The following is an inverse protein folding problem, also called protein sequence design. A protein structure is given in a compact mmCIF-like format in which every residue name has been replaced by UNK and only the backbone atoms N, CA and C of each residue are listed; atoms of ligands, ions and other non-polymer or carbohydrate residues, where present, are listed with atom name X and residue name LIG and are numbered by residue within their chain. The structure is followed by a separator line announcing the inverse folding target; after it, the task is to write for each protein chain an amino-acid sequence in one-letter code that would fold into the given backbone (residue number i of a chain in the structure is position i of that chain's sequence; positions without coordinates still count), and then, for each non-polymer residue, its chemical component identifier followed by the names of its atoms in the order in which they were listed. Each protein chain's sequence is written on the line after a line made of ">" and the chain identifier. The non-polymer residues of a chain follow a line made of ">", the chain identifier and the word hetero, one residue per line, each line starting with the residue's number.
data_IF_227449613297
#
_entry.id   IF_227449613297
#
_cell.length_a   1.000
_cell.length_b   1.000
_cell.length_c   1.000
_cell.angle_alpha   90.00
_cell.angle_beta   90.00
_cell.angle_gamma   90.00
#
_symmetry.space_group_name_H-M   'P 1'
#
loop_
_entity.id
_entity.type
_entity.pdbx_description
1 polymer ?
#
# COMPACT_ATOMS: atom_id res chain seq x y z
N UNK A 1 -16.66 13.15 7.43
CA UNK A 1 -15.39 12.41 6.39
C UNK A 1 -15.39 11.20 7.37
N UNK A 2 -15.45 10.03 6.91
CA UNK A 2 -15.57 8.48 8.23
C UNK A 2 -14.32 8.21 7.77
N UNK A 3 -13.35 8.54 9.00
CA UNK A 3 -12.20 8.05 9.26
C UNK A 3 -12.67 6.55 9.42
N UNK A 4 -12.04 6.01 8.67
CA UNK A 4 -12.67 3.79 8.72
C UNK A 4 -11.10 3.73 9.29
N UNK A 5 -11.32 3.87 10.60
CA UNK A 5 -10.22 3.22 11.72
C UNK A 5 -10.06 1.62 11.51
N UNK A 6 -9.17 1.45 10.09
CA UNK A 6 -8.63 -0.07 9.61
C UNK A 6 -7.74 -0.16 10.68
N UNK A 7 -7.26 -1.19 11.24
CA UNK A 7 -6.36 -1.54 12.30
C UNK A 7 -5.15 -1.44 11.44
N UNK A 8 -4.74 -1.82 10.44
CA UNK A 8 -3.53 -1.63 9.53
C UNK A 8 -3.40 -0.61 8.72
N UNK A 9 -2.58 -0.47 8.02
CA UNK A 9 -1.53 0.42 6.75
C UNK A 9 -2.55 -0.29 5.86
N UNK A 10 -3.37 0.42 4.97
CA UNK A 10 -3.52 0.35 3.25
C UNK A 10 -2.09 0.69 2.51
N UNK A 11 -2.38 0.05 0.97
CA UNK A 11 -1.21 0.36 0.15
C UNK A 11 -1.23 2.12 0.05
N UNK A 12 -2.74 2.47 -0.01
CA UNK A 12 -2.42 3.94 -0.55
C UNK A 12 -1.74 5.07 1.02
N UNK A 13 -1.76 4.45 2.53
CA UNK A 13 -0.90 4.67 3.40
C UNK A 13 0.43 4.93 2.78
N UNK A 14 1.00 3.40 2.17
CA UNK A 14 2.28 3.49 1.73
C UNK A 14 2.88 4.54 1.01
N UNK A 15 2.04 4.80 0.13
CA UNK A 15 2.13 5.35 -1.17
C UNK A 15 2.34 6.87 -0.56
N UNK A 16 1.80 7.63 0.59
CA UNK A 16 1.66 8.65 1.45
C UNK A 16 2.83 8.78 1.57
N UNK A 17 3.14 7.54 2.99
CA UNK A 17 4.68 7.16 3.33
C UNK A 17 5.75 7.82 2.56
N UNK A 18 5.63 6.85 0.81
CA UNK A 18 6.49 7.11 -0.10
C UNK A 18 6.68 8.75 -0.35
N UNK A 19 5.84 9.36 -0.44
CA UNK A 19 5.85 10.71 -0.78
C UNK A 19 6.27 11.66 0.27
N UNK A 20 6.37 11.66 1.59
CA UNK A 20 6.72 12.59 2.44
C UNK A 20 7.87 11.93 2.33
N UNK A 21 8.66 10.21 2.70
CA UNK A 21 9.97 10.57 2.60
C UNK A 21 10.80 10.70 1.45
N UNK A 22 10.16 10.97 0.58
CA UNK A 22 10.86 11.68 -0.90
C UNK A 22 10.39 13.03 -1.50
N UNK A 23 9.79 13.47 -0.58
CA UNK A 23 9.41 15.23 -0.59
C UNK A 23 8.50 15.06 -1.74
N UNK A 24 7.51 14.36 -2.53
CA UNK A 24 7.13 14.23 -3.30
C UNK A 24 5.62 15.24 -3.10
N UNK A 25 5.33 15.92 -3.93
CA UNK A 25 4.39 16.92 -3.30
C UNK A 25 3.11 16.88 -4.68
N UNK A 26 3.15 15.75 -5.57
CA UNK A 26 2.22 15.28 -5.96
C UNK A 26 2.06 14.09 -6.74
N UNK A 27 0.92 13.61 -6.93
CA UNK A 27 0.68 12.15 -7.53
C UNK A 27 1.74 11.99 -9.20
N UNK A 28 1.87 12.75 -9.55
CA UNK A 28 2.81 12.97 -11.00
C UNK A 28 4.22 12.57 -10.64
N UNK A 29 4.76 13.27 -9.67
CA UNK A 29 6.21 13.25 -9.02
C UNK A 29 6.11 12.02 -8.66
N UNK A 30 5.19 11.10 -7.88
CA UNK A 30 4.97 9.82 -7.64
C UNK A 30 4.83 8.93 -8.71
N UNK A 31 4.38 8.90 -9.66
CA UNK A 31 4.12 8.39 -11.01
C UNK A 31 5.53 8.21 -11.64
N UNK A 32 6.18 9.46 -11.82
CA UNK A 32 7.41 9.29 -12.06
C UNK A 32 8.42 8.64 -10.97
N UNK A 33 8.61 8.78 -10.10
CA UNK A 33 9.44 7.89 -9.02
C UNK A 33 8.93 6.41 -8.94
N UNK A 34 7.98 5.96 -9.27
CA UNK A 34 7.44 4.74 -9.45
C UNK A 34 7.56 3.83 -10.27
N UNK A 35 7.54 4.40 -11.87
CA UNK A 35 7.75 4.49 -13.07
C UNK A 35 6.47 3.51 -13.32
N UNK A 36 5.64 4.59 -13.05
CA UNK A 36 4.06 4.14 -13.59
C UNK A 36 3.31 5.25 -14.28
N UNK A 37 2.28 4.74 -15.00
CA UNK A 37 1.24 5.62 -15.16
C UNK A 37 0.53 7.16 -14.29
N UNK A 38 0.03 8.31 -14.54
CA UNK A 38 -0.59 8.81 -13.91
C UNK A 38 -1.86 8.27 -13.16
N UNK A 39 -2.28 7.90 -14.77
CA UNK A 39 -4.05 7.50 -14.49
C UNK A 39 -3.69 6.21 -13.72
N UNK A 40 -2.74 5.42 -13.23
CA UNK A 40 -2.83 3.78 -12.24
C UNK A 40 -2.57 4.89 -11.06
N UNK A 41 -1.60 5.33 -10.89
CA UNK A 41 -2.20 6.27 -9.27
C UNK A 41 -3.29 6.64 -9.11
N UNK A 42 -3.59 7.59 -10.05
CA UNK A 42 -4.90 8.23 -10.07
C UNK A 42 -6.72 7.25 -9.78
N UNK A 43 -6.01 6.06 -10.32
CA UNK A 43 -7.36 4.72 -10.19
C UNK A 43 -6.91 4.20 -8.50
N UNK A 44 -5.72 3.52 -8.26
CA UNK A 44 -5.59 3.71 -6.74
C UNK A 44 -6.35 4.68 -5.75
N UNK A 45 -5.61 5.57 -5.78
CA UNK A 45 -6.54 7.14 -5.01
C UNK A 45 -7.55 7.19 -4.90
N UNK A 46 -8.54 6.72 -5.94
CA UNK A 46 -9.73 6.34 -6.14
C UNK A 46 -10.37 4.80 -6.15
N UNK A 47 -9.82 4.68 -5.83
CA UNK A 47 -10.34 2.75 -5.53
C UNK A 47 -10.96 2.46 -6.51
N UNK A 48 -10.64 2.81 -8.22
CA UNK A 48 -10.90 2.45 -9.28
C UNK A 48 -9.84 1.03 -9.67
N UNK A 49 -8.94 1.10 -8.70
CA UNK A 49 -8.21 0.14 -9.05
C UNK A 49 -7.84 -0.50 -7.74
N UNK A 50 -7.38 -2.37 -7.72
CA UNK A 50 -6.42 -2.46 -6.73
C UNK A 50 -5.09 -2.54 -6.69
N UNK A 51 -4.18 -2.41 -5.98
CA UNK A 51 -2.68 -2.22 -6.21
C UNK A 51 -2.21 -3.96 -6.34
N UNK A 52 -1.75 -4.27 -7.65
CA UNK A 52 -1.59 -5.98 -7.59
C UNK A 52 0.02 -6.12 -6.76
N UNK A 53 0.46 -7.10 -6.65
CA UNK A 53 1.71 -7.44 -6.55
C UNK A 53 2.61 -7.35 -6.87
N UNK A 54 2.76 -6.58 -8.00
CA UNK A 54 4.00 -6.35 -8.63
C UNK A 54 4.31 -4.89 -8.63
N UNK A 55 3.17 -3.97 -8.22
CA UNK A 55 3.27 -2.58 -8.08
C UNK A 55 3.09 -2.55 -5.93
N UNK A 56 2.31 -3.69 -5.86
CA UNK A 56 3.41 -3.70 -4.19
C UNK A 56 4.59 -3.50 -4.32
N UNK A 57 5.39 -4.72 -4.66
CA UNK A 57 6.26 -4.93 -4.44
C UNK A 57 7.61 -3.97 -5.08
N UNK A 58 7.40 -3.16 -5.76
CA UNK A 58 7.87 -2.12 -6.49
C UNK A 58 7.63 -0.86 -5.50
N UNK A 59 7.07 -0.48 -4.84
CA UNK A 59 6.20 0.46 -3.58
C UNK A 59 7.45 -0.15 -2.36
N UNK A 60 7.44 -1.41 -2.17
CA UNK A 60 8.16 -1.27 -1.18
C UNK A 60 9.88 -1.55 -1.22
N UNK A 61 10.21 -1.58 -2.53
CA UNK A 61 11.65 -1.70 -3.15
C UNK A 61 11.87 -0.44 -2.87
N UNK A 62 10.76 0.85 -3.60
CA UNK A 62 11.23 2.11 -3.29
C UNK A 62 10.76 2.46 -1.59
N UNK A 63 10.42 2.30 -1.10
CA UNK A 63 10.20 1.86 0.32
C UNK A 63 11.39 1.63 1.77
N UNK A 64 11.99 0.76 1.01
CA UNK A 64 13.37 -0.52 1.34
C UNK A 64 12.95 -1.04 2.96
N UNK A 65 11.10 -1.47 2.23
CA UNK A 65 10.61 -2.49 3.45
C UNK A 65 10.26 -3.63 2.77
N UNK A 66 10.04 -4.65 3.61
CA UNK A 66 9.29 -5.97 3.03
C UNK A 66 8.52 -6.36 2.13
N UNK A 67 8.14 -7.02 1.47
CA UNK A 67 7.63 -6.42 0.13
C UNK A 67 6.05 -7.14 0.44
N UNK A 68 6.46 -8.28 1.42
CA UNK A 68 5.31 -8.97 1.63
C UNK A 68 4.47 -8.00 3.00
N UNK A 69 5.02 -7.22 3.15
CA UNK A 69 4.05 -6.15 4.07
C UNK A 69 2.70 -5.31 3.64
N UNK A 70 3.06 -4.94 2.31
CA UNK A 70 2.50 -4.24 1.43
C UNK A 70 1.40 -5.18 0.87
N UNK A 71 2.02 -6.21 0.50
CA UNK A 71 1.00 -7.02 -0.07
C UNK A 71 0.10 -7.60 0.77
N UNK A 72 0.54 -7.89 2.13
CA UNK A 72 -0.51 -8.47 3.12
C UNK A 72 -1.48 -7.39 3.49
N UNK A 73 -1.03 -6.19 3.31
CA UNK A 73 -2.14 -5.27 3.25
C UNK A 73 -2.55 -5.17 2.20
N UNK A 74 -2.51 -5.19 0.88
CA UNK A 74 -3.58 -5.03 -0.18
C UNK A 74 -4.42 -6.56 -0.13
N UNK A 75 -3.86 -7.32 0.23
CA UNK A 75 -4.60 -8.49 0.50
C UNK A 75 -5.52 -8.18 1.74
N UNK A 76 -5.57 -7.65 2.52
CA UNK A 76 -6.17 -7.62 3.94
C UNK A 76 -7.44 -6.80 3.21
N UNK A 77 -7.02 -5.76 2.29
CA UNK A 77 -8.32 -4.81 1.95
C UNK A 77 -9.18 -5.48 1.05
N UNK A 78 -8.51 -6.16 -0.01
CA UNK A 78 -9.30 -6.73 -1.10
C UNK A 78 -10.21 -7.82 -0.47
N UNK A 79 -9.63 -8.79 0.79
CA UNK A 79 -10.40 -10.08 0.84
C UNK A 79 -11.97 -9.68 1.45
N UNK A 80 -13.23 -10.36 0.67
CA UNK A 80 -14.52 -10.19 1.51
C UNK A 80 -14.99 -11.02 2.97
N UNK A 81 -13.77 -12.21 2.76
CA UNK A 81 -14.09 -13.54 4.31
C UNK A 81 -12.80 -12.58 4.77
N UNK A 82 -14.13 -13.14 6.49
CA UNK A 82 -13.21 -12.61 7.42
C UNK A 82 -12.05 -13.10 7.90
N UNK A 83 -12.56 -14.58 7.84
CA UNK A 83 -10.79 -15.58 7.99
C UNK A 83 -9.38 -15.16 7.11
N UNK A 84 -9.50 -14.94 6.24
CA UNK A 84 -9.24 -14.62 5.23
C UNK A 84 -8.61 -12.99 5.69
N UNK A 85 -9.15 -12.44 5.73
CA UNK A 85 -8.64 -10.75 5.85
C UNK A 85 -7.85 -11.41 7.67
N UNK A 86 -8.16 -11.98 8.30
CA UNK A 86 -7.90 -11.98 9.61
C UNK A 86 -6.22 -12.82 9.54
N UNK A 87 -6.35 -13.58 8.55
CA UNK A 87 -5.23 -14.41 8.10
C UNK A 87 -3.88 -13.07 7.57
N UNK A 88 -4.35 -12.09 6.69
CA UNK A 88 -3.36 -11.64 6.26
C UNK A 88 -3.56 -10.30 7.31
N UNK A 89 -4.07 -9.63 7.83
CA UNK A 89 -4.04 -9.06 9.27
C UNK A 89 -3.16 -9.37 10.17
N UNK A 90 -2.54 -11.35 10.50
CA UNK A 90 -1.77 -11.43 10.83
C UNK A 90 -0.23 -11.19 10.53
N UNK A 91 -0.08 -11.42 9.11
CA UNK A 91 0.92 -11.83 8.54
C UNK A 91 1.35 -10.56 8.21
N UNK A 92 1.02 -9.26 8.09
CA UNK A 92 0.96 -7.78 7.90
C UNK A 92 1.86 -7.71 9.35
N UNK A 93 1.26 -7.50 10.53
CA UNK A 93 1.56 -7.26 11.91
C UNK A 93 2.57 -7.94 12.06
N UNK A 94 3.09 -9.45 11.87
CA UNK A 94 4.30 -9.79 12.51
C UNK A 94 5.51 -9.12 11.19
N UNK A 95 5.35 -8.39 9.89
CA UNK A 95 6.24 -8.25 9.06
C UNK A 95 6.39 -6.71 9.39
N UNK A 96 5.21 -5.99 10.21
CA UNK A 96 5.84 -4.40 10.41
C UNK A 96 6.01 -4.46 11.77
N UNK A 97 5.77 -5.02 12.74
CA UNK A 97 6.25 -4.98 13.81
C UNK A 97 8.38 -5.36 13.52
N UNK A 98 8.67 -6.26 12.79
CA UNK A 98 10.02 -6.41 12.84
C UNK A 98 10.78 -5.75 12.02
N UNK A 99 10.18 -4.31 11.48
CA UNK A 99 10.44 -3.07 10.59
C UNK A 99 11.06 -2.02 11.23
N UNK A 100 10.49 -2.08 12.76
CA UNK A 100 10.91 -1.58 14.01
C UNK A 100 11.80 -1.97 14.91
#
# INVERSE_FOLDING_TARGET
>A
MTESSQPIKSPLDYLDQLMERERLTSDYQLSKHLGVSRQLVSNWRHHRAIMDPYHCWKLADALNIDEREIEAAANYQRDKVEKKREYWYGKWQRLSDRAR
#
